data_IF_518307952736
#
_entry.id   IF_518307952736
#
_cell.length_a   1.000
_cell.length_b   1.000
_cell.length_c   1.000
_cell.angle_alpha   90.00
_cell.angle_beta   90.00
_cell.angle_gamma   90.00
#
_symmetry.space_group_name_H-M   'P 1'
#
loop_
_entity.id
_entity.type
_entity.pdbx_description
1 polymer ?
#
# COMPACT_ATOMS: atom_id res chain seq x y z
N UNK A 1 -28.48 -5.75 -8.15
CA UNK A 1 -27.83 -6.97 -7.51
C UNK A 1 -26.47 -6.63 -7.32
N UNK A 2 -25.95 -6.85 -5.82
CA UNK A 2 -24.30 -6.43 -5.62
C UNK A 2 -23.73 -7.76 -5.05
N UNK A 3 -23.11 -8.44 -5.79
CA UNK A 3 -22.49 -9.89 -5.80
C UNK A 3 -21.94 -9.86 -4.54
N UNK A 4 -21.03 -9.21 -4.11
CA UNK A 4 -20.52 -8.72 -2.81
C UNK A 4 -21.05 -8.93 -1.47
N UNK A 5 -22.44 -9.14 -2.09
CA UNK A 5 -23.23 -9.14 -0.44
C UNK A 5 -23.49 -10.55 -0.17
N UNK A 6 -23.34 -11.39 -1.50
CA UNK A 6 -23.88 -12.84 -1.32
C UNK A 6 -22.58 -13.71 -0.91
N UNK A 7 -21.20 -13.05 -0.82
CA UNK A 7 -19.95 -13.62 -1.12
C UNK A 7 -19.72 -14.37 0.42
N UNK A 8 -19.20 -15.29 0.31
CA UNK A 8 -18.44 -15.50 1.79
C UNK A 8 -17.08 -14.90 2.56
N UNK A 9 -16.57 -14.95 3.36
CA UNK A 9 -15.61 -14.36 3.72
C UNK A 9 -14.50 -14.60 3.10
N UNK A 10 -14.07 -15.83 2.68
CA UNK A 10 -12.83 -15.89 1.77
C UNK A 10 -13.15 -15.66 0.61
N UNK A 11 -14.29 -15.54 -0.12
CA UNK A 11 -14.89 -15.08 -1.33
C UNK A 11 -14.24 -13.58 -1.20
N UNK A 12 -14.94 -13.19 0.27
CA UNK A 12 -14.80 -11.51 -0.24
C UNK A 12 -13.27 -11.04 0.47
N UNK A 13 -12.40 -11.57 0.79
CA UNK A 13 -11.29 -11.56 0.47
C UNK A 13 -10.57 -11.99 -0.11
N UNK A 14 -10.70 -13.01 -1.20
CA UNK A 14 -10.27 -12.79 -2.43
C UNK A 14 -10.44 -11.56 -3.57
N UNK A 15 -11.83 -11.06 -3.39
CA UNK A 15 -12.23 -9.92 -4.28
C UNK A 15 -11.25 -9.02 -3.51
N UNK A 16 -11.25 -8.67 -2.65
CA UNK A 16 -10.15 -7.52 -1.60
C UNK A 16 -8.80 -7.39 -2.48
N UNK A 17 -8.19 -9.08 -2.23
CA UNK A 17 -6.94 -8.94 -2.91
C UNK A 17 -6.94 -8.87 -4.63
N UNK A 18 -8.07 -9.25 -5.13
CA UNK A 18 -8.15 -8.61 -7.06
C UNK A 18 -8.26 -7.24 -6.99
N UNK A 19 -9.01 -6.32 -6.09
CA UNK A 19 -9.02 -5.09 -5.93
C UNK A 19 -7.62 -4.19 -5.93
N UNK A 20 -7.35 -4.83 -4.79
CA UNK A 20 -5.47 -4.13 -4.01
C UNK A 20 -4.33 -4.42 -5.49
N UNK A 21 -4.44 -5.85 -6.50
CA UNK A 21 -3.66 -5.89 -7.14
C UNK A 21 -3.53 -5.19 -8.36
N UNK A 22 -5.34 -4.98 -8.55
CA UNK A 22 -5.82 -3.91 -9.90
C UNK A 22 -5.62 -2.62 -9.50
N UNK A 23 -5.56 -1.85 -8.60
CA UNK A 23 -5.33 -0.98 -8.17
C UNK A 23 -3.71 -0.58 -8.49
N UNK A 24 -2.76 -1.10 -7.89
CA UNK A 24 -1.24 -1.27 -8.14
C UNK A 24 -0.77 -1.20 -9.44
N UNK A 25 -1.65 -2.48 -10.57
CA UNK A 25 -1.38 -2.58 -11.46
C UNK A 25 -1.66 -1.08 -12.25
N UNK A 26 -2.60 -0.36 -11.93
CA UNK A 26 -3.34 0.60 -12.16
C UNK A 26 -2.19 1.63 -12.34
N UNK A 27 -1.88 1.91 -11.13
CA UNK A 27 -1.07 3.06 -10.52
C UNK A 27 0.68 2.62 -11.16
N UNK A 28 1.18 1.41 -11.14
CA UNK A 28 2.19 1.09 -12.47
C UNK A 28 1.90 1.50 -13.97
N UNK A 29 0.74 1.27 -14.34
CA UNK A 29 0.90 1.58 -15.61
C UNK A 29 0.57 3.12 -15.79
N UNK A 30 0.48 3.93 -14.85
CA UNK A 30 0.42 5.65 -14.68
C UNK A 30 2.04 6.00 -14.35
N UNK A 31 2.45 5.44 -13.20
CA UNK A 31 4.07 5.59 -13.81
C UNK A 31 5.05 5.30 -14.76
N UNK A 32 4.85 3.59 -15.55
CA UNK A 32 5.37 3.69 -16.49
C UNK A 32 4.86 4.29 -18.28
N UNK A 33 3.89 5.25 -17.81
CA UNK A 33 2.98 6.06 -19.29
C UNK A 33 4.08 7.48 -18.39
N UNK A 34 4.05 7.59 -17.75
CA UNK A 34 4.83 9.41 -17.30
C UNK A 34 6.65 9.02 -17.55
N UNK A 35 7.04 7.52 -16.93
CA UNK A 35 8.33 7.33 -17.42
C UNK A 35 8.95 7.42 -19.00
N UNK A 36 7.75 6.84 -19.97
CA UNK A 36 7.87 6.82 -21.01
C UNK A 36 7.88 8.26 -21.85
N UNK A 37 6.97 8.89 -21.43
CA UNK A 37 6.94 10.27 -22.02
C UNK A 37 7.40 11.29 -21.44
N UNK A 38 8.27 11.34 -19.98
CA UNK A 38 9.01 12.33 -19.64
C UNK A 38 10.24 12.13 -18.51
N UNK A 39 10.78 10.84 -18.46
CA UNK A 39 11.94 10.27 -18.00
C UNK A 39 11.85 9.71 -16.63
N UNK A 40 12.55 9.03 -16.23
CA UNK A 40 12.23 8.68 -14.67
C UNK A 40 11.93 9.33 -13.79
N UNK A 41 13.40 10.77 -13.46
CA UNK A 41 13.13 11.79 -12.98
C UNK A 41 11.51 12.31 -12.48
N UNK A 42 11.20 12.72 -13.38
CA UNK A 42 10.07 13.32 -13.70
C UNK A 42 8.74 12.27 -13.41
N UNK A 43 8.80 11.19 -13.77
CA UNK A 43 7.52 10.26 -12.88
C UNK A 43 7.97 10.04 -11.72
N UNK A 44 9.43 9.89 -11.01
CA UNK A 44 9.10 9.67 -9.44
C UNK A 44 8.67 11.16 -8.79
N UNK A 45 8.87 12.15 -9.47
CA UNK A 45 8.64 13.18 -9.22
C UNK A 45 7.41 13.61 -8.67
N UNK A 46 6.11 13.20 -9.63
CA UNK A 46 4.69 12.65 -9.67
C UNK A 46 3.86 12.06 -8.79
N UNK A 47 5.09 10.72 -8.63
CA UNK A 47 4.23 9.72 -8.43
C UNK A 47 4.74 10.13 -7.05
N UNK A 48 5.84 10.73 -6.49
CA UNK A 48 5.91 11.30 -5.10
C UNK A 48 4.76 12.53 -4.89
N UNK A 49 4.01 13.15 -5.53
CA UNK A 49 3.79 13.82 -5.29
C UNK A 49 1.78 13.26 -5.23
N UNK A 50 1.90 12.17 -5.71
CA UNK A 50 0.46 11.09 -6.10
C UNK A 50 0.29 10.60 -5.15
N UNK A 51 1.48 10.20 -4.38
CA UNK A 51 1.60 9.61 -2.89
C UNK A 51 1.66 10.59 -1.91
N UNK A 52 1.81 11.40 -1.62
CA UNK A 52 1.44 12.60 -1.12
C UNK A 52 0.36 12.85 -0.38
N UNK A 53 -0.87 13.03 -1.61
CA UNK A 53 -2.07 13.23 -1.36
C UNK A 53 -3.09 11.85 -1.36
N UNK A 54 -2.71 10.73 -1.80
CA UNK A 54 -3.55 9.86 -1.23
C UNK A 54 -3.29 9.23 -0.78
N UNK A 55 -2.19 8.81 0.68
CA UNK A 55 -1.84 8.93 1.88
C UNK A 55 -2.43 9.11 3.00
N UNK A 56 -2.68 10.42 2.69
CA UNK A 56 -3.81 11.59 3.58
C UNK A 56 -4.91 10.95 3.44
N UNK A 57 -5.49 10.86 2.26
CA UNK A 57 -6.94 10.09 1.94
C UNK A 57 -6.85 8.60 2.70
N UNK A 58 -6.21 7.95 2.06
CA UNK A 58 -6.06 6.33 2.74
C UNK A 58 -6.19 6.37 4.27
N UNK A 59 -5.02 7.77 4.52
CA UNK A 59 -5.08 6.90 6.55
C UNK A 59 -6.76 8.30 7.06
N UNK A 60 -6.91 9.06 6.35
CA UNK A 60 -8.18 9.24 7.04
C UNK A 60 -9.10 8.26 6.52
N UNK A 61 -9.78 7.27 5.88
CA UNK A 61 -10.30 6.41 5.53
C UNK A 61 -10.58 5.36 6.30
N UNK A 62 -8.93 4.45 6.86
CA UNK A 62 -8.78 3.59 7.77
C UNK A 62 -9.10 3.88 9.09
N UNK A 63 -8.99 5.60 9.32
CA UNK A 63 -8.94 5.86 11.10
C UNK A 63 -10.42 5.58 10.61
N UNK A 64 -11.41 6.25 10.05
CA UNK A 64 -12.65 6.74 10.09
C UNK A 64 -13.54 5.24 10.17
N UNK A 65 -13.32 4.32 9.00
CA UNK A 65 -13.73 3.22 8.76
C UNK A 65 -13.48 2.08 9.99
N UNK A 66 -12.47 2.40 10.29
CA UNK A 66 -11.97 1.06 11.32
C UNK A 66 -11.83 1.60 13.12
N UNK A 67 -12.48 3.14 12.88
CA UNK A 67 -12.51 3.13 14.49
C UNK A 67 -10.92 3.16 15.32
N UNK A 68 -10.58 3.55 14.55
CA UNK A 68 -8.46 3.81 15.18
C UNK A 68 -8.84 5.14 16.01
N UNK A 69 -8.19 5.44 16.83
CA UNK A 69 -8.71 6.37 17.94
C UNK A 69 -7.62 7.71 17.44
N UNK A 70 -7.94 8.64 17.50
CA UNK A 70 -6.85 9.95 16.73
C UNK A 70 -5.56 10.12 17.85
N UNK A 71 -4.60 10.16 17.64
CA UNK A 71 -3.56 10.26 18.40
C UNK A 71 -3.57 9.18 19.66
N UNK A 72 -4.07 7.37 19.46
CA UNK A 72 -3.53 6.61 19.89
C UNK A 72 -2.25 5.78 20.01
N UNK A 73 -1.11 6.76 19.57
CA UNK A 73 0.47 6.95 19.45
C UNK A 73 0.54 5.33 18.07
N UNK A 74 2.11 4.72 18.97
CA UNK A 74 2.01 3.40 17.80
C UNK A 74 1.53 2.48 17.70
N UNK A 75 0.92 2.03 18.51
CA UNK A 75 -0.08 1.03 17.81
C UNK A 75 -1.73 1.27 17.57
N UNK A 76 -1.67 2.32 17.55
CA UNK A 76 -2.72 2.88 16.85
C UNK A 76 -2.21 2.86 15.03
N UNK A 77 -0.81 3.82 15.30
CA UNK A 77 -0.09 3.53 13.55
C UNK A 77 0.07 1.76 13.46
N UNK A 78 0.41 0.70 14.34
CA UNK A 78 0.49 -0.54 13.31
C UNK A 78 -0.49 -1.23 12.91
N UNK A 79 -1.77 -0.56 13.68
CA UNK A 79 -3.23 -0.77 13.11
C UNK A 79 -3.42 -0.33 11.75
N UNK A 80 -3.51 0.97 12.02
CA UNK A 80 -3.61 1.58 10.50
C UNK A 80 -2.50 0.57 9.52
N UNK A 81 -1.62 0.48 9.74
CA UNK A 81 -0.69 -0.23 8.04
C UNK A 81 -0.75 -1.45 8.18
N UNK A 82 -1.61 -1.98 9.22
CA UNK A 82 -2.04 -3.41 8.74
C UNK A 82 -3.14 -3.39 8.00
N UNK A 83 -3.89 -2.36 7.83
CA UNK A 83 -5.14 -1.91 7.42
C UNK A 83 -5.32 -1.36 5.76
N UNK A 84 -3.83 -0.96 5.66
CA UNK A 84 -3.68 -0.41 4.30
C UNK A 84 -3.88 -1.58 2.83
N UNK A 85 -4.24 -0.90 1.84
CA UNK A 85 -4.04 -2.83 0.54
C UNK A 85 -2.79 -2.71 0.94
N UNK A 86 -1.75 -2.10 0.78
CA UNK A 86 -0.65 -2.93 0.51
C UNK A 86 -0.52 -4.15 1.41
N UNK A 87 -0.77 -4.10 2.83
CA UNK A 87 -0.89 -5.31 3.69
C UNK A 87 -1.16 -6.58 3.15
N UNK A 88 -2.15 -6.21 2.03
CA UNK A 88 -3.13 -7.15 1.31
C UNK A 88 -2.58 -7.80 0.32
N UNK A 89 -1.35 -7.17 -0.64
CA UNK A 89 -0.70 -7.47 -1.24
C UNK A 89 0.99 -8.00 -1.33
N UNK A 90 1.40 -7.68 -0.32
CA UNK A 90 3.22 -7.23 -0.16
C UNK A 90 3.12 -8.31 1.51
N UNK A 91 4.30 -8.98 1.64
CA UNK A 91 4.48 -9.53 2.92
C UNK A 91 5.15 -8.47 3.50
N UNK A 92 4.87 -7.95 5.19
CA UNK A 92 4.95 -6.82 5.92
C UNK A 92 5.07 -7.27 7.32
N UNK A 93 5.92 -6.47 8.15
CA UNK A 93 5.92 -7.22 9.45
C UNK A 93 6.25 -6.11 10.51
N UNK A 94 5.95 -6.13 11.66
CA UNK A 94 6.26 -5.40 12.75
C UNK A 94 6.91 -5.30 13.91
N UNK A 95 8.17 -4.67 14.47
CA UNK A 95 9.10 -5.45 15.68
C UNK A 95 8.93 -4.28 16.70
N UNK A 96 8.66 -4.62 17.88
CA UNK A 96 8.43 -3.56 18.86
C UNK A 96 10.00 -3.99 19.65
N UNK A 97 10.51 -2.64 20.10
CA UNK A 97 11.10 -2.27 21.22
C UNK A 97 10.75 -3.25 22.51
N UNK A 98 11.85 -3.69 23.36
CA UNK A 98 11.50 -3.91 25.14
C UNK A 98 10.78 -3.33 25.41
N UNK A 99 10.91 -1.89 25.12
CA UNK A 99 10.43 -0.65 26.18
C UNK A 99 8.93 -0.51 25.83
N UNK A 100 8.70 -0.87 24.67
CA UNK A 100 7.12 -0.26 24.07
C UNK A 100 7.63 0.77 23.66
N UNK A 101 8.72 1.82 23.30
CA UNK A 101 9.12 3.39 22.71
C UNK A 101 9.27 3.18 21.36
N UNK A 102 9.51 2.01 20.47
CA UNK A 102 9.60 1.94 19.11
C UNK A 102 9.20 1.02 18.23
N UNK A 103 8.73 1.36 17.03
CA UNK A 103 8.13 0.22 16.52
C UNK A 103 8.93 0.54 15.01
N UNK A 104 9.11 -1.09 14.42
CA UNK A 104 10.29 -0.91 13.05
C UNK A 104 8.88 -1.48 12.50
N UNK A 105 9.02 -1.00 11.15
CA UNK A 105 8.59 -1.26 9.83
C UNK A 105 8.56 -2.09 9.00
N UNK A 106 8.52 -3.51 8.78
CA UNK A 106 9.81 -3.76 7.76
C UNK A 106 8.43 -4.58 6.59
N UNK A 107 9.47 -4.02 5.11
CA UNK A 107 8.43 -4.46 3.89
C UNK A 107 9.36 -5.72 3.57
N UNK A 108 9.10 -7.23 3.79
CA UNK A 108 9.60 -8.34 3.72
C UNK A 108 9.62 -8.65 1.99
N UNK A 109 8.54 -8.48 1.15
CA UNK A 109 8.08 -8.72 0.18
C UNK A 109 7.25 -7.48 -0.61
N UNK A 110 8.39 -6.92 -1.28
CA UNK A 110 7.42 -5.71 -1.94
C UNK A 110 7.12 -6.13 -3.67
N UNK A 111 5.48 -6.34 -3.51
CA UNK A 111 4.78 -6.21 -4.81
C UNK A 111 5.56 -5.33 -5.96
N UNK A 112 5.84 -4.09 -5.75
CA UNK A 112 6.43 -3.52 -6.84
C UNK A 112 7.56 -3.96 -7.16
N UNK A 113 8.83 -4.05 -6.77
CA UNK A 113 9.83 -4.52 -6.61
C UNK A 113 9.77 -5.87 -7.39
N UNK A 114 9.11 -6.51 -7.07
CA UNK A 114 8.67 -8.11 -7.77
C UNK A 114 8.51 -7.85 -9.48
N UNK A 115 7.42 -6.97 -9.77
CA UNK A 115 7.14 -6.69 -10.60
C UNK A 115 7.87 -5.71 -11.57
N UNK A 116 8.39 -4.83 -11.26
CA UNK A 116 9.39 -4.16 -11.78
C UNK A 116 10.84 -5.42 -12.52
N UNK A 117 11.22 -5.95 -11.19
CA UNK A 117 12.18 -7.27 -11.57
C UNK A 117 11.74 -8.26 -12.77
N UNK A 118 10.77 -8.68 -12.86
CA UNK A 118 9.90 -9.85 -13.59
C UNK A 118 9.81 -9.07 -15.28
N UNK A 119 9.58 -7.29 -14.93
CA UNK A 119 9.75 -6.88 -16.35
C UNK A 119 11.17 -6.75 -17.05
N UNK A 120 12.16 -7.38 -16.17
CA UNK A 120 13.67 -6.75 -16.58
C UNK A 120 13.90 -5.16 -16.52
N UNK A 121 13.33 -4.40 -15.40
CA UNK A 121 13.60 -2.95 -14.95
C UNK A 121 14.60 -2.56 -13.80
N UNK A 122 15.08 -1.68 -13.67
CA UNK A 122 16.04 -2.01 -12.85
C UNK A 122 14.71 -1.50 -11.16
N UNK A 123 15.42 -1.52 -10.06
CA UNK A 123 14.76 -1.29 -8.77
C UNK A 123 14.09 -0.34 -8.64
N UNK A 124 12.79 0.21 -8.05
CA UNK A 124 12.22 1.16 -8.17
C UNK A 124 13.47 2.00 -6.52
N UNK A 125 13.69 3.43 -6.91
CA UNK A 125 14.25 4.03 -6.03
C UNK A 125 13.77 4.12 -4.51
N UNK A 126 13.24 3.49 -3.69
CA UNK A 126 12.63 3.56 -2.47
C UNK A 126 13.55 4.64 -1.61
N UNK A 127 13.12 5.69 -0.92
CA UNK A 127 13.64 6.90 -0.19
C UNK A 127 12.96 6.46 1.42
#
# INVERSE_FOLDING_TARGET
MNPYLDMDREELYGALQMFAKNWLAHDGCWFLAAEDSHGLDEAIRLDEEAWRRFAAAEARRIVKGFGIEPGGGLEALERALSLRMYAVINEQHVEWSEDHTRLRFFMDVCRVQQTRRRKGLADFPCK
#
